data_IF_147478515303
#
_entry.id   IF_147478515303
#
_cell.length_a   1.000
_cell.length_b   1.000
_cell.length_c   1.000
_cell.angle_alpha   90.00
_cell.angle_beta   90.00
_cell.angle_gamma   90.00
#
_symmetry.space_group_name_H-M   'P 1'
#
loop_
_entity.id
_entity.type
_entity.pdbx_description
1 polymer ?
#
# COMPACT_ATOMS: atom_id res chain seq x y z
N UNK A 1 9.39 24.12 17.88
CA UNK A 1 8.65 24.52 16.73
C UNK A 1 7.20 24.71 16.37
N UNK A 2 6.47 25.28 16.23
CA UNK A 2 4.91 25.76 15.35
C UNK A 2 4.63 25.31 15.30
N UNK A 3 3.05 24.84 14.90
CA UNK A 3 2.22 24.26 14.22
C UNK A 3 2.37 24.55 12.54
N UNK A 4 2.78 25.76 12.34
CA UNK A 4 3.50 26.24 10.89
C UNK A 4 4.28 25.57 9.88
N UNK A 5 5.25 25.37 10.91
CA UNK A 5 6.68 25.02 10.85
C UNK A 5 6.73 23.62 10.37
N UNK A 6 5.35 22.46 11.00
CA UNK A 6 4.81 20.91 10.50
C UNK A 6 3.95 21.34 9.44
N UNK A 7 3.87 22.09 8.43
CA UNK A 7 3.08 22.48 7.33
C UNK A 7 3.78 21.44 6.59
N UNK A 8 5.14 22.40 6.18
CA UNK A 8 5.73 22.23 5.62
C UNK A 8 6.87 20.25 5.32
N UNK A 9 7.16 20.00 6.29
CA UNK A 9 8.06 18.46 6.51
C UNK A 9 7.48 17.75 5.91
N UNK A 10 8.26 17.20 5.14
CA UNK A 10 7.82 16.48 4.29
C UNK A 10 7.44 14.84 4.60
N UNK A 11 8.32 14.72 5.83
CA UNK A 11 7.80 13.39 6.81
C UNK A 11 6.50 13.38 7.28
N UNK A 12 6.13 14.30 7.57
CA UNK A 12 4.97 14.25 8.65
C UNK A 12 3.91 14.81 7.81
N UNK A 13 4.16 15.30 5.88
CA UNK A 13 3.48 15.43 4.89
C UNK A 13 2.97 13.54 4.60
N UNK A 14 4.16 12.98 4.37
CA UNK A 14 3.67 11.29 4.23
C UNK A 14 3.41 10.29 5.82
N UNK A 15 3.54 10.97 6.42
CA UNK A 15 2.62 10.55 7.27
C UNK A 15 1.00 10.39 7.45
N UNK A 16 0.33 11.73 7.48
CA UNK A 16 -0.58 12.03 6.98
C UNK A 16 -1.07 11.70 5.98
N UNK A 17 -0.59 11.09 4.66
CA UNK A 17 -0.99 10.53 3.76
C UNK A 17 -1.06 9.17 4.14
N UNK A 18 -0.11 8.35 4.90
CA UNK A 18 -0.77 7.26 5.39
C UNK A 18 -1.31 6.70 6.30
N UNK A 19 -1.48 7.77 7.33
CA UNK A 19 -2.83 7.81 8.24
C UNK A 19 -4.25 8.19 7.40
N UNK A 20 -4.09 8.72 6.38
CA UNK A 20 -4.97 9.04 5.43
C UNK A 20 -5.44 7.54 4.95
N UNK A 21 -5.12 6.25 4.79
CA UNK A 21 -5.30 4.89 4.37
C UNK A 21 -5.58 4.31 5.45
N UNK A 22 -5.62 4.55 7.03
CA UNK A 22 -5.99 3.90 8.09
C UNK A 22 -7.24 4.92 8.74
N UNK A 23 -8.29 5.10 8.00
CA UNK A 23 -9.76 5.77 8.98
C UNK A 23 -10.09 4.73 10.21
N UNK A 24 -9.87 3.43 10.18
CA UNK A 24 -10.50 2.79 11.37
C UNK A 24 -9.61 2.92 12.51
N UNK A 25 -7.87 3.41 11.97
CA UNK A 25 -7.50 3.85 13.38
C UNK A 25 -7.74 5.29 13.98
N UNK A 26 -8.09 6.29 13.06
CA UNK A 26 -8.43 7.70 13.11
C UNK A 26 -10.14 7.77 13.70
N UNK A 27 -11.06 6.76 13.36
CA UNK A 27 -12.10 6.50 14.00
C UNK A 27 -12.23 6.15 15.37
N UNK A 28 -11.00 5.16 15.17
CA UNK A 28 -11.33 4.68 16.73
C UNK A 28 -10.51 5.50 18.06
N UNK A 29 -9.55 6.64 17.51
CA UNK A 29 -9.06 7.29 18.39
C UNK A 29 -10.13 8.16 18.37
N UNK A 30 -10.92 8.52 17.37
CA UNK A 30 -11.16 9.99 17.85
C UNK A 30 -13.08 9.44 18.56
N UNK A 31 -13.35 8.15 18.07
CA UNK A 31 -14.25 7.44 19.15
C UNK A 31 -13.53 7.31 20.93
N UNK A 32 -12.82 7.03 20.91
CA UNK A 32 -12.01 7.09 22.49
C UNK A 32 -11.91 8.20 22.90
N UNK A 33 -11.67 9.11 22.34
CA UNK A 33 -10.65 10.34 22.98
C UNK A 33 -11.69 11.86 22.77
N UNK A 34 -13.47 11.13 21.96
CA UNK A 34 -14.19 12.29 21.95
C UNK A 34 -15.26 12.10 22.39
N UNK A 35 -16.12 12.85 23.62
CA UNK A 35 -17.46 12.53 24.04
C UNK A 35 -18.53 13.21 23.07
N UNK A 36 -17.99 13.20 21.85
CA UNK A 36 -18.89 14.17 20.60
C UNK A 36 -20.10 12.86 20.02
N UNK A 37 -21.44 13.56 20.50
CA UNK A 37 -22.51 12.63 19.93
C UNK A 37 -22.82 12.01 18.33
N UNK A 38 -21.64 12.75 17.94
CA UNK A 38 -21.85 12.08 16.46
C UNK A 38 -20.69 10.66 16.60
N UNK A 39 -20.13 10.73 17.11
CA UNK A 39 -19.15 9.23 17.67
C UNK A 39 -20.09 8.08 18.54
N UNK A 40 -21.09 8.89 19.31
CA UNK A 40 -21.47 8.37 20.33
C UNK A 40 -22.64 8.63 19.87
N UNK A 41 -23.36 7.72 19.13
CA UNK A 41 -25.32 8.02 18.63
C UNK A 41 -26.01 7.78 20.78
N UNK A 42 -26.79 8.85 21.07
CA UNK A 42 -28.06 7.88 21.93
C UNK A 42 -28.43 6.85 21.83
N UNK A 43 -28.85 5.90 22.88
CA UNK A 43 -29.25 4.61 22.93
C UNK A 43 -30.47 5.00 21.98
N UNK A 44 -30.89 3.73 21.44
CA UNK A 44 -32.31 3.58 20.73
C UNK A 44 -33.20 3.35 21.62
N UNK A 45 -34.83 4.19 21.57
CA UNK A 45 -35.73 4.21 22.21
C UNK A 45 -36.19 3.02 21.87
N UNK A 46 -36.40 2.97 23.35
CA UNK A 46 -36.87 1.41 23.86
C UNK A 46 -38.37 0.97 23.04
N UNK A 47 -38.45 1.60 22.24
CA UNK A 47 -40.40 1.18 21.65
C UNK A 47 -39.89 1.10 20.17
N UNK A 48 -39.77 -0.12 19.40
CA UNK A 48 -39.08 -0.58 18.48
C UNK A 48 -40.10 0.12 17.03
N UNK A 49 -41.26 0.10 17.33
CA UNK A 49 -42.07 0.87 16.62
C UNK A 49 -41.68 2.54 15.87
N UNK A 50 -41.01 3.08 17.02
CA UNK A 50 -40.19 4.07 16.39
C UNK A 50 -38.71 4.48 16.16
N UNK A 51 -38.24 2.97 15.76
CA UNK A 51 -36.83 2.80 14.81
C UNK A 51 -37.07 3.63 13.63
N UNK A 52 -36.67 5.33 13.59
CA UNK A 52 -36.52 5.31 12.12
C UNK A 52 -34.91 4.69 11.46
N UNK A 53 -35.03 4.52 10.16
CA UNK A 53 -34.11 3.70 9.43
C UNK A 53 -32.69 4.10 9.86
N UNK A 54 -31.93 2.91 10.32
CA UNK A 54 -30.63 3.43 10.48
C UNK A 54 -29.53 4.58 9.79
N UNK A 55 -29.49 5.31 9.45
CA UNK A 55 -28.94 5.77 8.30
C UNK A 55 -27.86 6.38 9.09
N UNK A 56 -26.83 6.22 9.91
CA UNK A 56 -25.86 6.36 10.59
C UNK A 56 -25.50 7.53 9.61
N UNK A 57 -24.73 8.99 10.29
CA UNK A 57 -24.99 10.00 9.72
C UNK A 57 -23.16 9.67 9.08
N UNK A 58 -23.25 10.55 7.69
CA UNK A 58 -22.13 9.37 6.50
C UNK A 58 -20.82 10.44 7.49
N UNK A 59 -20.35 10.15 8.85
CA UNK A 59 -18.87 10.74 9.12
C UNK A 59 -17.91 10.83 8.06
N UNK A 60 -17.40 11.48 7.76
CA UNK A 60 -16.16 11.63 6.87
C UNK A 60 -14.93 11.85 8.21
N UNK A 61 -14.06 11.50 8.30
CA UNK A 61 -12.55 11.22 9.14
C UNK A 61 -11.09 12.15 8.10
N UNK A 62 -10.98 13.23 8.66
CA UNK A 62 -10.00 13.51 7.67
C UNK A 62 -8.64 14.28 8.80
N UNK A 63 -7.23 14.23 8.73
CA UNK A 63 -6.62 14.67 9.39
C UNK A 63 -6.46 16.65 8.81
N UNK A 64 -5.84 17.63 9.66
CA UNK A 64 -5.74 18.52 9.11
C UNK A 64 -4.42 19.06 8.36
N UNK A 65 -4.79 20.22 7.67
CA UNK A 65 -3.01 20.59 7.74
C UNK A 65 -2.25 21.12 8.63
N UNK A 66 -1.32 20.38 8.41
CA UNK A 66 0.15 20.84 9.64
C UNK A 66 -0.56 20.24 10.86
N UNK A 67 -1.08 18.63 10.44
CA UNK A 67 -1.14 17.78 11.68
C UNK A 67 -0.81 16.65 11.10
N UNK A 68 -0.40 15.66 11.56
CA UNK A 68 0.25 15.44 12.92
C UNK A 68 1.11 16.50 13.45
N UNK A 69 1.41 16.69 14.47
CA UNK A 69 2.19 17.75 15.12
C UNK A 69 3.31 16.29 15.95
N UNK A 70 4.86 16.79 16.35
CA UNK A 70 5.54 16.15 17.21
C UNK A 70 4.80 15.51 19.16
N UNK A 71 3.61 16.65 18.86
CA UNK A 71 3.17 16.33 20.31
C UNK A 71 1.74 16.09 20.47
N UNK A 72 1.26 16.33 19.35
CA UNK A 72 -0.51 16.39 19.04
C UNK A 72 -1.23 15.10 17.74
N UNK A 73 -2.39 14.89 17.73
CA UNK A 73 -2.59 14.37 16.27
C UNK A 73 -4.16 15.21 16.17
N UNK A 74 -4.02 15.93 15.40
CA UNK A 74 -5.71 16.64 14.85
C UNK A 74 -6.55 15.59 14.07
N UNK A 75 -7.73 15.86 14.80
CA UNK A 75 -8.68 14.88 13.58
C UNK A 75 -10.02 15.35 13.53
N UNK A 76 -10.43 16.07 12.23
CA UNK A 76 -11.33 16.75 11.33
C UNK A 76 -12.65 15.60 11.38
N UNK A 77 -13.58 15.88 11.82
CA UNK A 77 -14.65 15.27 11.96
C UNK A 77 -15.96 15.77 11.47
N UNK A 78 -16.16 15.48 10.10
CA UNK A 78 -16.85 16.03 9.44
C UNK A 78 -18.71 15.61 8.98
N UNK A 79 -19.75 16.04 9.12
CA UNK A 79 -20.76 15.54 8.78
C UNK A 79 -21.72 16.70 7.22
N UNK A 80 -22.55 16.69 7.23
CA UNK A 80 -23.54 17.16 6.26
C UNK A 80 -23.94 18.36 7.38
N UNK A 81 -23.81 18.32 8.75
CA UNK A 81 -24.66 19.03 9.56
C UNK A 81 -23.53 19.81 10.15
N UNK A 82 -21.96 19.34 10.44
CA UNK A 82 -21.16 19.69 11.32
C UNK A 82 -19.92 19.40 11.23
N UNK A 83 -19.19 20.28 11.38
CA UNK A 83 -17.82 19.73 11.68
C UNK A 83 -17.15 20.01 12.88
N UNK A 84 -16.39 19.33 13.53
CA UNK A 84 -15.90 19.32 14.73
C UNK A 84 -14.33 18.87 14.51
N UNK A 85 -13.65 20.03 15.12
CA UNK A 85 -11.53 19.73 15.40
C UNK A 85 -11.43 18.99 16.47
N UNK A 86 -10.71 17.68 16.64
CA UNK A 86 -10.76 17.34 18.08
C UNK A 86 -8.49 17.46 18.08
N UNK A 87 -8.12 17.99 18.62
CA UNK A 87 -6.98 18.16 19.09
C UNK A 87 -6.68 16.86 19.99
N UNK A 88 -5.66 15.59 19.79
CA UNK A 88 -5.82 14.80 20.27
C UNK A 88 -3.94 14.66 21.06
N UNK A 89 -3.51 15.18 21.92
CA UNK A 89 -2.16 14.64 22.68
C UNK A 89 -1.43 13.64 22.69
N UNK A 90 -0.47 13.34 22.27
CA UNK A 90 0.49 12.15 22.25
C UNK A 90 0.80 12.18 23.52
N UNK A 91 1.12 10.79 23.95
CA UNK A 91 1.44 10.34 25.33
C UNK A 91 2.93 10.48 25.73
N UNK A 92 3.59 10.86 24.95
CA UNK A 92 4.87 11.33 25.14
C UNK A 92 5.13 12.44 23.51
N UNK A 93 5.96 13.31 24.02
CA UNK A 93 6.02 14.20 23.10
C UNK A 93 7.82 13.67 22.16
N UNK A 94 7.05 13.65 20.70
CA UNK A 94 7.88 12.75 20.05
C UNK A 94 8.78 13.45 19.41
N UNK A 95 10.32 13.10 19.32
CA UNK A 95 11.38 13.65 18.83
C UNK A 95 11.91 13.62 17.75
N UNK A 96 11.21 12.71 16.74
CA UNK A 96 11.45 12.03 15.00
C UNK A 96 10.03 11.99 14.38
N UNK A 97 9.63 12.20 13.38
CA UNK A 97 8.44 11.57 12.55
C UNK A 97 8.21 10.22 13.01
N UNK A 98 8.88 9.22 12.90
CA UNK A 98 9.08 8.21 13.32
C UNK A 98 8.91 7.80 14.26
N UNK A 99 8.84 8.19 15.33
CA UNK A 99 8.15 8.39 16.60
C UNK A 99 6.65 8.78 16.57
N UNK A 100 6.75 10.35 15.69
CA UNK A 100 5.40 10.71 15.78
C UNK A 100 4.38 9.14 15.89
N UNK A 101 4.78 8.86 14.20
CA UNK A 101 3.97 7.67 13.99
C UNK A 101 3.45 6.22 14.45
N UNK A 102 5.06 5.87 14.93
CA UNK A 102 4.70 5.09 16.06
C UNK A 102 3.30 5.28 17.29
N UNK A 103 3.52 6.16 17.29
CA UNK A 103 2.55 6.68 18.92
C UNK A 103 1.27 6.93 18.21
N UNK A 104 1.08 7.33 17.14
CA UNK A 104 -0.51 7.38 16.75
C UNK A 104 -0.62 6.33 15.86
N UNK A 105 0.19 5.25 15.52
CA UNK A 105 -0.28 3.83 15.39
C UNK A 105 -0.88 3.06 16.40
N UNK A 106 0.09 2.98 18.00
CA UNK A 106 -0.08 2.58 18.76
C UNK A 106 -1.38 3.12 19.62
N UNK A 107 -1.39 4.23 19.88
CA UNK A 107 -2.92 5.02 20.39
C UNK A 107 -4.18 4.49 19.48
N UNK A 108 -4.17 4.10 17.56
CA UNK A 108 -4.85 4.14 17.25
C UNK A 108 -5.54 1.99 17.61
N UNK A 109 -4.09 1.45 17.59
CA UNK A 109 -4.45 0.01 17.93
C UNK A 109 -5.17 -0.74 19.60
N UNK A 110 -4.23 0.23 20.19
CA UNK A 110 -4.72 0.79 21.70
C UNK A 110 -6.15 0.85 22.25
N UNK A 111 -6.52 2.01 20.51
CA UNK A 111 -8.25 2.18 20.64
C UNK A 111 -9.05 1.22 19.88
N UNK A 112 -8.54 0.50 18.56
CA UNK A 112 -9.40 -0.65 18.28
C UNK A 112 -9.38 -1.96 19.95
N UNK A 113 -8.63 -2.03 20.77
CA UNK A 113 -8.32 -3.04 21.39
C UNK A 113 -9.29 -2.82 22.86
N UNK A 114 -9.68 -1.38 22.87
CA UNK A 114 -10.30 -1.10 23.65
C UNK A 114 -12.27 -1.48 23.85
N UNK A 115 -11.90 -1.28 22.14
CA UNK A 115 -13.72 -1.78 22.09
C UNK A 115 -13.83 -2.73 21.29
N UNK A 116 -12.38 -4.00 21.65
CA UNK A 116 -12.55 -5.34 20.78
C UNK A 116 -12.33 -5.92 19.71
N UNK A 117 -11.77 -4.77 19.18
CA UNK A 117 -11.95 -4.42 17.11
C UNK A 117 -10.77 -5.65 17.03
N UNK A 118 -11.53 -6.83 16.75
CA UNK A 118 -10.17 -7.81 15.63
C UNK A 118 -9.23 -7.40 15.17
N UNK A 119 -7.77 -8.11 15.15
CA UNK A 119 -6.80 -7.28 13.90
C UNK A 119 -7.39 -7.83 12.62
N UNK A 120 -7.82 -9.26 12.79
CA UNK A 120 -8.47 -9.89 11.89
C UNK A 120 -9.71 -9.95 11.84
N UNK A 121 -10.09 -9.09 11.33
CA UNK A 121 -11.83 -9.41 11.53
C UNK A 121 -12.09 -10.57 9.73
N UNK A 122 -13.37 -10.92 9.97
CA UNK A 122 -13.58 -11.58 8.56
C UNK A 122 -14.79 -10.44 8.03
N UNK A 123 -13.98 -10.95 6.65
CA UNK A 123 -14.55 -9.90 5.59
C UNK A 123 -15.54 -10.78 4.92
N UNK A 124 -16.89 -9.99 4.98
CA UNK A 124 -17.82 -11.10 4.59
C UNK A 124 -18.41 -10.31 2.77
N UNK A 125 -17.76 -9.38 2.70
CA UNK A 125 -18.14 -8.50 1.45
C UNK A 125 -17.22 -8.42 0.45
N UNK A 126 -17.19 -8.15 -0.85
CA UNK A 126 -16.45 -7.26 -1.46
C UNK A 126 -16.49 -6.15 -1.93
N UNK A 127 -15.27 -5.09 -1.89
CA UNK A 127 -15.25 -4.00 -2.46
C UNK A 127 -14.39 -3.77 -3.77
N UNK A 128 -14.89 -3.06 -4.75
CA UNK A 128 -14.20 -2.58 -6.26
C UNK A 128 -12.84 -2.09 -5.95
N UNK A 129 -11.75 -1.98 -6.55
CA UNK A 129 -10.76 -1.66 -6.84
C UNK A 129 -11.12 0.10 -6.89
N UNK A 130 -10.13 0.97 -6.65
CA UNK A 130 -10.16 2.34 -7.09
C UNK A 130 -9.73 2.51 -8.17
N UNK A 131 -10.43 3.77 -9.14
CA UNK A 131 -9.89 3.58 -10.42
C UNK A 131 -8.54 3.92 -10.62
N UNK A 132 -7.79 4.37 -9.78
CA UNK A 132 -6.20 4.32 -10.03
C UNK A 132 -5.24 3.45 -10.48
N UNK A 133 -6.08 1.75 -10.06
CA UNK A 133 -5.21 0.98 -10.01
C UNK A 133 -5.92 0.10 -11.22
N UNK A 134 -6.35 0.87 -12.17
CA UNK A 134 -6.62 0.52 -13.37
C UNK A 134 -5.80 1.07 -14.98
N UNK A 135 -5.09 2.20 -14.30
CA UNK A 135 -4.62 2.63 -15.12
C UNK A 135 -3.08 2.12 -15.92
N UNK A 136 -2.43 1.04 -14.53
CA UNK A 136 -2.06 -0.32 -15.46
C UNK A 136 -1.80 -0.99 -16.41
N UNK A 137 -3.90 -1.21 -16.65
CA UNK A 137 -4.21 -1.74 -18.03
C UNK A 137 -3.97 -1.49 -19.14
N UNK A 138 -3.27 -0.41 -19.07
CA UNK A 138 -3.16 0.34 -20.99
C UNK A 138 -2.05 0.07 -20.96
N UNK A 139 -0.58 -0.19 -20.21
CA UNK A 139 0.48 -0.28 -20.62
C UNK A 139 0.33 -1.84 -21.08
N UNK A 140 -0.42 -2.81 -20.40
CA UNK A 140 -0.28 -4.37 -20.06
C UNK A 140 -1.41 -4.81 -21.12
N UNK A 141 -2.14 -3.79 -21.89
CA UNK A 141 -2.87 -4.06 -22.84
C UNK A 141 -2.24 -3.67 -24.11
N UNK A 142 -1.10 -3.06 -24.54
CA UNK A 142 -0.48 -2.39 -25.39
C UNK A 142 0.26 -3.40 -25.11
N UNK A 143 1.05 -4.15 -24.67
CA UNK A 143 2.30 -4.82 -24.15
C UNK A 143 1.46 -6.37 -25.44
N UNK A 144 -0.14 -6.58 -24.47
CA UNK A 144 -0.39 -7.98 -25.50
C UNK A 144 -0.54 -7.64 -26.77
N UNK A 145 -1.12 -6.79 -26.96
CA UNK A 145 -1.25 -5.77 -28.44
C UNK A 145 -0.10 -6.37 -29.80
N UNK A 146 1.15 -5.98 -29.14
CA UNK A 146 2.74 -5.68 -29.64
C UNK A 146 3.28 -6.99 -29.54
N UNK A 147 3.02 -8.13 -28.71
CA UNK A 147 3.43 -9.61 -28.35
C UNK A 147 2.53 -10.33 -29.42
N UNK A 148 0.80 -10.13 -29.30
CA UNK A 148 0.35 -11.03 -30.18
C UNK A 148 -0.36 -11.19 -31.55
N UNK A 149 -0.03 -9.39 -31.33
CA UNK A 149 -0.80 -9.30 -33.26
C UNK A 149 0.32 -9.96 -34.06
N UNK A 150 -0.32 -9.78 -35.58
CA UNK A 150 0.11 -10.54 -36.76
C UNK A 150 1.07 -9.49 -37.27
N UNK A 151 2.47 -10.60 -37.84
CA UNK A 151 3.24 -9.53 -38.24
C UNK A 151 2.64 -8.42 -39.74
N UNK A 152 1.63 -8.78 -40.05
CA UNK A 152 1.12 -7.85 -41.31
C UNK A 152 0.19 -6.91 -40.50
N UNK A 153 -0.17 -6.73 -39.43
CA UNK A 153 -0.70 -5.51 -38.44
C UNK A 153 0.74 -4.10 -38.58
N UNK A 154 -0.06 -3.29 -39.36
CA UNK A 154 0.77 -1.89 -39.81
C UNK A 154 1.23 -1.06 -38.03
N UNK A 155 -0.12 -1.27 -37.28
CA UNK A 155 0.11 -0.19 -36.19
C UNK A 155 1.04 -1.25 -34.83
N UNK A 156 0.86 -2.00 -35.07
CA UNK A 156 1.79 -3.27 -34.11
C UNK A 156 3.30 -3.04 -34.74
N UNK A 157 3.25 -3.09 -35.55
CA UNK A 157 4.57 -3.09 -36.83
C UNK A 157 5.40 -1.65 -35.92
N UNK A 158 4.44 -0.50 -36.15
CA UNK A 158 5.12 0.71 -36.07
C UNK A 158 5.24 0.66 -34.54
N UNK A 159 4.67 0.44 -33.34
CA UNK A 159 4.58 0.25 -31.86
C UNK A 159 5.89 -1.10 -31.96
N UNK A 160 6.14 -1.92 -32.09
CA UNK A 160 7.47 -2.95 -32.19
C UNK A 160 8.65 -1.72 -32.15
N UNK A 161 8.43 -1.56 -33.64
CA UNK A 161 9.37 -0.56 -34.02
C UNK A 161 9.90 0.72 -32.93
N UNK A 162 9.09 1.35 -32.64
CA UNK A 162 9.47 2.49 -31.51
C UNK A 162 9.67 1.36 -30.11
N UNK A 163 9.37 0.39 -29.97
CA UNK A 163 9.72 -0.16 -28.49
C UNK A 163 11.12 -0.64 -28.43
N UNK A 164 11.64 -1.32 -29.61
CA UNK A 164 13.05 -1.62 -30.32
C UNK A 164 13.94 -0.82 -30.11
N UNK A 165 13.78 0.64 -30.86
CA UNK A 165 14.40 1.74 -30.93
C UNK A 165 14.60 1.91 -29.46
N UNK A 166 13.86 2.65 -28.73
CA UNK A 166 13.80 3.23 -27.87
C UNK A 166 14.10 2.41 -26.57
N UNK A 167 13.53 1.27 -25.87
CA UNK A 167 13.98 0.54 -25.00
C UNK A 167 14.42 -0.92 -25.51
N UNK A 168 14.12 -1.62 -26.69
CA UNK A 168 15.21 -2.24 -26.87
C UNK A 168 14.18 -3.93 -27.28
N UNK A 169 14.83 -4.85 -28.11
CA UNK A 169 14.11 -5.87 -28.98
C UNK A 169 13.47 -6.73 -27.95
N UNK A 170 14.12 -6.94 -26.97
CA UNK A 170 13.45 -8.30 -25.78
C UNK A 170 12.38 -7.25 -24.95
N UNK A 171 12.29 -6.38 -25.37
CA UNK A 171 11.49 -5.34 -24.07
C UNK A 171 9.85 -5.93 -23.88
N UNK A 172 9.18 -5.96 -24.88
CA UNK A 172 8.12 -6.61 -24.96
C UNK A 172 7.90 -8.25 -24.76
N UNK A 173 8.98 -8.89 -24.94
CA UNK A 173 8.59 -10.47 -24.35
C UNK A 173 8.92 -10.32 -23.04
N UNK A 174 9.96 -9.75 -22.24
CA UNK A 174 10.16 -10.17 -20.38
C UNK A 174 9.00 -9.08 -20.14
N UNK A 175 8.39 -7.80 -20.61
CA UNK A 175 7.00 -7.30 -20.15
C UNK A 175 6.01 -8.02 -20.12
N UNK A 176 5.97 -9.23 -21.18
CA UNK A 176 4.72 -10.16 -21.17
C UNK A 176 5.02 -11.01 -19.45
N UNK A 177 6.34 -11.61 -19.95
CA UNK A 177 6.68 -13.10 -18.99
C UNK A 177 6.86 -12.01 -17.19
N UNK A 178 7.02 -10.98 -17.43
CA UNK A 178 6.69 -10.19 -15.99
C UNK A 178 5.38 -10.25 -15.57
N UNK A 179 4.68 -9.03 -16.10
CA UNK A 179 3.07 -9.07 -16.37
C UNK A 179 2.50 -10.24 -15.84
N UNK A 180 2.99 -11.62 -16.42
CA UNK A 180 2.22 -13.23 -16.32
C UNK A 180 2.67 -13.19 -14.99
N UNK A 181 3.59 -13.17 -14.59
CA UNK A 181 4.53 -14.08 -13.27
C UNK A 181 3.54 -13.13 -12.64
N UNK A 182 3.70 -12.01 -12.16
CA UNK A 182 2.89 -11.14 -10.90
C UNK A 182 1.50 -11.33 -11.08
N UNK A 183 0.81 -11.47 -12.38
CA UNK A 183 -0.83 -11.34 -12.26
C UNK A 183 -1.17 -12.74 -11.84
N UNK A 184 -0.69 -13.55 -12.69
CA UNK A 184 -1.14 -15.24 -12.41
C UNK A 184 -0.64 -15.84 -10.94
N UNK A 185 0.53 -15.63 -10.79
CA UNK A 185 1.80 -16.51 -9.48
C UNK A 185 1.78 -15.57 -8.35
N UNK A 186 2.73 -14.19 -8.47
CA UNK A 186 2.88 -13.66 -6.89
C UNK A 186 1.27 -13.02 -6.21
N UNK A 187 0.83 -11.96 -7.39
CA UNK A 187 -0.65 -11.55 -6.55
C UNK A 187 -1.50 -12.48 -6.19
N UNK A 188 -1.40 -13.55 -7.02
CA UNK A 188 -2.82 -14.95 -6.45
C UNK A 188 -2.45 -15.43 -5.47
N UNK A 189 -1.29 -15.52 -5.17
CA UNK A 189 -0.58 -16.23 -3.54
C UNK A 189 -0.49 -14.85 -2.36
N UNK A 190 0.11 -14.09 -2.97
CA UNK A 190 -0.77 -12.74 -1.87
C UNK A 190 -1.80 -12.85 -1.55
N UNK A 191 -2.64 -12.78 -2.18
CA UNK A 191 -4.08 -12.50 -2.13
C UNK A 191 -4.63 -13.64 -1.30
N UNK A 192 -4.05 -14.84 -1.75
CA UNK A 192 -4.89 -15.72 -1.17
C UNK A 192 -4.02 -16.20 0.32
N UNK A 193 -3.22 -16.09 1.40
CA UNK A 193 -3.02 -15.49 2.65
C UNK A 193 -3.78 -14.88 3.25
N UNK A 194 -4.11 -13.64 2.09
CA UNK A 194 -5.41 -12.63 2.88
C UNK A 194 -6.51 -12.83 3.20
N UNK A 195 -7.14 -13.72 1.93
CA UNK A 195 -8.39 -14.27 2.59
C UNK A 195 -8.62 -15.15 3.36
N UNK A 196 -7.25 -16.41 3.35
CA UNK A 196 -7.03 -16.91 4.34
C UNK A 196 -7.09 -16.00 5.81
N UNK A 197 -6.52 -15.39 5.99
CA UNK A 197 -6.64 -14.91 7.27
C UNK A 197 -7.66 -13.84 7.65
N UNK A 198 -8.44 -13.11 6.82
CA UNK A 198 -9.59 -12.91 6.94
C UNK A 198 -10.99 -13.43 6.90
N UNK A 199 -10.70 -14.51 6.33
CA UNK A 199 -12.01 -15.68 6.54
C UNK A 199 -12.68 -15.59 5.79
N UNK A 200 -12.68 -15.12 4.68
CA UNK A 200 -13.63 -14.60 3.23
C UNK A 200 -14.23 -15.56 2.91
N UNK A 201 -15.33 -15.53 2.73
CA UNK A 201 -16.19 -16.51 1.74
C UNK A 201 -15.71 -16.81 0.36
N UNK A 202 -16.37 -18.03 0.03
CA UNK A 202 -15.70 -18.43 -1.05
C UNK A 202 -16.40 -17.08 -2.77
N UNK A 203 -17.34 -16.83 -2.42
CA UNK A 203 -17.68 -15.94 -3.35
C UNK A 203 -16.81 -14.62 -3.38
N UNK A 204 -16.40 -13.93 -1.99
CA UNK A 204 -15.87 -12.27 -2.24
C UNK A 204 -14.54 -12.89 -2.67
N UNK A 205 -14.09 -14.09 -2.38
CA UNK A 205 -12.61 -14.48 -2.55
C UNK A 205 -12.75 -13.94 -4.20
N UNK A 206 -13.26 -15.30 -4.95
CA UNK A 206 -13.15 -15.59 -6.43
C UNK A 206 -13.55 -14.18 -6.80
N UNK A 207 -14.20 -13.45 -6.07
CA UNK A 207 -14.29 -12.02 -6.98
C UNK A 207 -13.08 -11.15 -6.33
N UNK A 208 -12.19 -11.42 -5.61
CA UNK A 208 -10.50 -10.94 -5.26
C UNK A 208 -10.15 -11.42 -6.64
N UNK A 209 -10.08 -12.82 -6.58
CA UNK A 209 -9.13 -13.43 -7.08
C UNK A 209 -9.00 -12.90 -8.88
N UNK A 210 -10.34 -12.87 -9.19
CA UNK A 210 -10.75 -12.69 -10.88
C UNK A 210 -10.06 -11.06 -10.81
N UNK A 211 -10.32 -10.01 -9.88
CA UNK A 211 -9.84 -8.78 -9.86
C UNK A 211 -8.24 -8.66 -9.83
N UNK A 212 -7.78 -9.42 -9.23
CA UNK A 212 -5.91 -9.52 -9.08
C UNK A 212 -5.68 -10.30 -10.47
N UNK A 213 -6.51 -11.11 -11.14
CA UNK A 213 -5.96 -11.53 -12.58
C UNK A 213 -6.42 -10.63 -13.71
N UNK A 214 -6.91 -9.46 -13.30
CA UNK A 214 -7.57 -8.60 -14.15
C UNK A 214 -6.72 -7.34 -14.00
N UNK A 215 -6.64 -6.79 -12.91
CA UNK A 215 -5.80 -5.53 -12.20
C UNK A 215 -4.73 -5.71 -11.47
N UNK A 216 -4.44 -6.92 -11.24
CA UNK A 216 -3.17 -7.10 -10.62
C UNK A 216 -3.57 -6.87 -8.83
N UNK A 217 -2.32 -6.23 -8.50
CA UNK A 217 -2.77 -5.32 -7.34
C UNK A 217 -3.84 -4.42 -6.68
N UNK A 218 -4.56 -4.13 -7.36
CA UNK A 218 -5.78 -3.86 -7.45
C UNK A 218 -6.68 -4.30 -6.56
N UNK A 219 -6.85 -5.87 -6.48
CA UNK A 219 -7.57 -6.75 -5.90
C UNK A 219 -7.35 -7.24 -4.61
N UNK A 220 -5.68 -6.75 -4.32
CA UNK A 220 -5.07 -6.87 -2.77
C UNK A 220 -5.62 -5.44 -1.92
N UNK A 221 -5.36 -4.61 -2.82
CA UNK A 221 -5.74 -3.50 -2.19
C UNK A 221 -7.17 -2.75 -2.27
N UNK A 222 -8.07 -3.74 -2.90
CA UNK A 222 -9.49 -3.58 -2.67
C UNK A 222 -9.61 -4.70 -1.15
N UNK A 223 -9.16 -5.75 -1.08
CA UNK A 223 -9.77 -6.90 0.18
C UNK A 223 -8.74 -5.57 1.48
N UNK A 224 -7.67 -5.25 1.43
CA UNK A 224 -7.28 -3.97 2.45
C UNK A 224 -8.25 -2.97 3.23
N UNK A 225 -8.72 -2.41 1.18
CA UNK A 225 -10.19 -1.79 2.07
C UNK A 225 -11.08 -2.26 2.78
N UNK A 226 -12.06 -3.29 2.47
CA UNK A 226 -12.96 -3.99 2.78
C UNK A 226 -12.45 -4.44 4.17
N UNK A 227 -11.22 -4.79 4.68
CA UNK A 227 -10.86 -5.35 6.28
C UNK A 227 -10.88 -3.68 6.59
N UNK A 228 -10.54 -2.72 6.61
CA UNK A 228 -10.49 -1.43 6.73
C UNK A 228 -12.27 -0.96 7.02
N UNK A 229 -12.78 -0.66 6.27
CA UNK A 229 -14.39 -0.96 6.17
C UNK A 229 -15.20 -1.79 7.29
N UNK A 230 -14.17 -3.07 7.90
CA UNK A 230 -15.27 -3.97 8.13
C UNK A 230 -14.62 -3.15 9.53
N UNK A 231 -13.83 -3.27 9.94
CA UNK A 231 -13.42 -2.44 11.27
C UNK A 231 -13.89 -1.66 11.70
N UNK A 232 -13.94 -0.39 10.97
CA UNK A 232 -14.70 0.86 10.58
C UNK A 232 -16.67 -0.10 10.85
N UNK A 233 -17.47 -1.08 9.99
CA UNK A 233 -18.49 -1.36 10.97
C UNK A 233 -18.38 -1.91 12.78
N UNK A 234 -17.60 -2.71 12.61
CA UNK A 234 -17.46 -3.60 13.82
C UNK A 234 -17.77 -2.47 14.94
N UNK A 235 -16.59 -1.35 14.91
CA UNK A 235 -16.41 -0.31 15.67
C UNK A 235 -17.60 0.87 15.83
N UNK A 236 -18.39 1.40 15.33
CA UNK A 236 -19.56 1.84 14.65
C UNK A 236 -20.53 1.17 15.75
N UNK A 237 -21.09 -0.30 15.97
CA UNK A 237 -21.88 -0.77 16.75
C UNK A 237 -20.69 -1.19 18.04
N UNK A 238 -19.65 -0.81 17.98
CA UNK A 238 -19.01 -1.43 19.74
C UNK A 238 -19.09 -0.45 20.27
N UNK A 239 -18.87 -1.54 21.80
CA UNK A 239 -19.42 -0.31 23.32
C UNK A 239 -17.95 -1.03 23.80
N UNK A 240 -17.37 0.03 24.45
CA UNK A 240 -16.36 -0.43 25.73
C UNK A 240 -16.39 -1.77 26.19
N UNK A 241 -15.39 -2.21 25.98
CA UNK A 241 -15.17 -3.98 26.59
C UNK A 241 -14.34 -3.96 28.43
N UNK A 242 -14.72 -4.51 29.00
CA UNK A 242 -13.68 -4.47 30.20
C UNK A 242 -12.17 -4.59 29.88
N UNK A 243 -11.39 -4.27 31.26
CA UNK A 243 -9.93 -4.37 30.77
C UNK A 243 -9.67 -5.75 30.69
N UNK A 244 -10.59 -6.88 31.73
CA UNK A 244 -10.06 -8.13 31.55
C UNK A 244 -10.32 -8.88 30.31
N UNK A 245 -11.35 -8.14 29.41
CA UNK A 245 -11.59 -9.36 27.92
C UNK A 245 -10.78 -8.36 27.23
N UNK A 246 -9.62 -7.36 26.69
CA UNK A 246 -9.08 -6.89 25.71
C UNK A 246 -8.11 -7.93 25.15
N UNK A 247 -8.38 -8.08 24.17
CA UNK A 247 -7.34 -9.14 23.48
C UNK A 247 -5.57 -8.22 23.73
N UNK A 248 -4.79 -9.04 23.91
CA UNK A 248 -3.71 -8.86 24.13
C UNK A 248 -2.71 -7.92 23.07
N UNK A 249 -2.17 -7.04 23.48
CA UNK A 249 -2.00 -6.20 21.77
C UNK A 249 -0.49 -7.28 21.62
N UNK A 250 -0.80 -7.95 20.11
CA UNK A 250 0.32 -8.93 19.58
C UNK A 250 1.19 -7.48 18.70
N UNK A 251 1.70 -7.08 19.24
CA UNK A 251 2.71 -5.90 18.43
C UNK A 251 3.49 -6.56 17.47
N UNK A 252 3.26 -7.56 16.95
CA UNK A 252 4.49 -8.07 16.32
C UNK A 252 4.06 -8.18 14.72
N UNK A 253 2.48 -8.01 14.67
CA UNK A 253 2.22 -8.18 12.79
C UNK A 253 2.55 -6.43 12.17
N UNK A 254 2.73 -5.77 12.77
CA UNK A 254 2.22 -4.48 12.30
C UNK A 254 3.71 -4.05 11.65
N UNK A 255 4.78 -4.42 12.12
CA UNK A 255 5.98 -4.94 11.48
C UNK A 255 6.24 -6.14 9.77
N UNK A 256 5.39 -7.02 9.58
CA UNK A 256 5.08 -7.75 8.65
C UNK A 256 4.34 -6.98 7.58
N UNK A 257 2.90 -5.85 8.14
CA UNK A 257 2.74 -5.10 6.79
C UNK A 257 3.30 -4.05 6.12
N UNK A 258 4.56 -3.38 6.87
CA UNK A 258 5.36 -2.47 6.68
C UNK A 258 6.54 -2.87 6.25
N UNK A 259 6.74 -3.71 6.42
CA UNK A 259 8.06 -4.77 5.64
C UNK A 259 7.76 -4.98 4.18
N UNK A 260 6.32 -5.54 3.79
CA UNK A 260 6.14 -5.62 2.50
C UNK A 260 5.19 -4.38 1.86
N UNK A 261 5.37 -3.03 2.21
CA UNK A 261 5.49 -1.59 1.96
C UNK A 261 6.26 -0.85 1.57
N UNK A 262 7.54 -1.15 2.57
CA UNK A 262 8.85 -0.74 2.23
C UNK A 262 9.42 -1.07 1.34
N UNK A 263 9.31 -2.69 1.45
CA UNK A 263 10.14 -3.46 0.41
C UNK A 263 9.26 -3.02 -1.11
N UNK A 264 7.85 -3.28 -1.24
CA UNK A 264 7.14 -2.50 -2.40
C UNK A 264 8.11 -0.76 -3.19
N UNK A 265 7.77 -0.18 -2.01
CA UNK A 265 8.36 0.96 -2.75
C UNK A 265 9.96 1.39 -2.96
N UNK A 266 10.35 0.56 -2.13
CA UNK A 266 12.17 0.45 -2.83
C UNK A 266 12.30 -0.43 -3.57
N UNK A 267 11.74 -1.56 -4.01
CA UNK A 267 11.83 -2.79 -4.47
C UNK A 267 11.03 -2.20 -6.47
N UNK A 268 9.82 -1.43 -6.58
CA UNK A 268 9.55 -1.04 -7.60
C UNK A 268 9.93 0.80 -7.92
N UNK A 269 10.94 1.43 -7.24
CA UNK A 269 10.53 2.65 -7.31
C UNK A 269 12.26 3.11 -6.78
N UNK A 270 12.95 3.31 -6.21
CA UNK A 270 13.84 3.25 -5.31
C UNK A 270 15.16 2.74 -5.96
N UNK A 271 15.16 1.32 -5.48
CA UNK A 271 16.47 0.15 -6.60
C UNK A 271 16.26 0.52 -7.94
N UNK A 272 15.25 0.42 -8.75
CA UNK A 272 15.58 1.21 -10.09
C UNK A 272 16.39 2.29 -10.41
N UNK A 273 15.85 3.54 -9.66
CA UNK A 273 16.33 4.56 -9.54
C UNK A 273 18.27 4.74 -9.53
N UNK A 274 18.60 3.84 -8.50
CA UNK A 274 19.85 4.02 -8.13
C UNK A 274 20.64 2.94 -8.63
N UNK A 275 19.88 1.74 -9.86
CA UNK A 275 20.44 1.16 -10.69
C UNK A 275 20.63 1.75 -11.63
N UNK A 276 19.45 2.48 -12.45
CA UNK A 276 19.63 3.64 -13.27
C UNK A 276 21.24 4.46 -13.12
N UNK A 277 21.39 4.71 -12.32
CA UNK A 277 22.24 5.81 -11.92
C UNK A 277 23.62 5.31 -11.99
N UNK A 278 23.82 4.37 -11.34
CA UNK A 278 24.87 3.05 -11.61
C UNK A 278 25.24 2.63 -13.04
N UNK A 279 24.36 2.65 -14.32
CA UNK A 279 24.45 1.98 -15.20
C UNK A 279 24.68 3.16 -16.21
N UNK A 280 23.66 4.44 -15.76
CA UNK A 280 24.58 5.31 -16.35
C UNK A 280 25.55 5.94 -16.52
N UNK A 281 26.46 6.03 -15.07
CA UNK A 281 27.64 5.59 -14.42
C UNK A 281 28.80 5.06 -15.37
N UNK A 282 28.29 3.81 -15.89
CA UNK A 282 29.26 2.99 -16.23
C UNK A 282 29.33 2.36 -17.62
N UNK A 283 27.96 3.42 -18.52
CA UNK A 283 27.53 3.33 -20.08
C UNK A 283 27.15 1.76 -20.75
N UNK A 284 26.76 1.00 -19.76
CA UNK A 284 25.72 -0.30 -19.51
C UNK A 284 24.74 0.26 -20.89
N UNK A 285 24.91 -0.84 -21.58
CA UNK A 285 23.84 -0.80 -23.16
C UNK A 285 22.31 -0.83 -22.19
N UNK A 286 21.53 -0.05 -22.83
CA UNK A 286 20.19 -0.36 -22.46
C UNK A 286 19.15 -1.28 -22.41
N UNK A 287 19.49 -2.23 -23.51
CA UNK A 287 19.08 -3.90 -23.22
C UNK A 287 19.22 -4.43 -22.09
N UNK A 288 20.83 -3.85 -21.41
CA UNK A 288 20.80 -4.65 -20.28
C UNK A 288 20.51 -4.23 -19.07
N UNK A 289 20.57 -3.04 -19.10
CA UNK A 289 19.95 -1.90 -18.10
C UNK A 289 18.84 -2.45 -17.66
N UNK A 290 17.86 -2.40 -18.87
CA UNK A 290 16.08 -2.46 -18.73
C UNK A 290 16.17 -4.46 -18.34
N UNK A 291 16.99 -4.96 -18.54
CA UNK A 291 16.94 -6.58 -18.12
C UNK A 291 17.23 -6.26 -16.13
N UNK A 292 18.12 -5.83 -15.82
CA UNK A 292 18.67 -5.52 -14.99
C UNK A 292 17.41 -4.81 -13.78
N UNK A 293 17.14 -3.44 -14.25
CA UNK A 293 16.28 -3.10 -13.71
C UNK A 293 14.75 -4.09 -13.55
N UNK A 294 14.72 -4.63 -14.47
CA UNK A 294 13.53 -5.89 -14.57
C UNK A 294 13.56 -6.91 -13.12
N UNK A 295 14.59 -7.36 -13.14
CA UNK A 295 15.46 -8.52 -12.68
C UNK A 295 15.16 -7.63 -11.12
N UNK A 296 15.93 -6.92 -10.85
CA UNK A 296 15.81 -6.10 -9.98
C UNK A 296 14.61 -6.10 -9.23
N UNK A 297 13.85 -5.57 -9.81
CA UNK A 297 11.75 -5.12 -9.50
C UNK A 297 11.17 -6.57 -9.16
N UNK A 298 12.00 -7.45 -9.69
CA UNK A 298 11.31 -9.03 -9.49
C UNK A 298 12.07 -9.76 -8.74
N UNK A 299 12.87 -9.32 -8.28
CA UNK A 299 13.92 -10.54 -7.57
C UNK A 299 14.71 -10.12 -5.62
N UNK A 300 14.12 -8.41 -5.50
CA UNK A 300 14.97 -8.32 -4.48
C UNK A 300 15.92 -7.64 -4.08
N UNK A 301 16.58 -6.98 -3.13
CA UNK A 301 18.45 -6.77 -2.98
C UNK A 301 19.17 -8.20 -3.59
N UNK A 302 18.56 -9.42 -3.70
CA UNK A 302 19.40 -10.17 -4.41
C UNK A 302 19.87 -9.76 -5.75
N UNK A 303 19.05 -9.07 -6.50
CA UNK A 303 19.52 -8.55 -8.10
C UNK A 303 20.45 -7.46 -8.09
N UNK A 304 21.08 -6.69 -6.66
CA UNK A 304 21.99 -5.43 -6.47
C UNK A 304 23.01 -6.61 -6.47
N UNK A 305 23.01 -7.51 -5.71
CA UNK A 305 24.40 -8.33 -5.41
C UNK A 305 24.95 -9.23 -6.39
N UNK A 306 24.11 -9.48 -7.08
CA UNK A 306 24.29 -10.53 -8.09
C UNK A 306 24.84 -9.30 -9.65
N UNK A 307 24.19 -8.45 -9.74
CA UNK A 307 25.10 -7.33 -10.19
C UNK A 307 26.46 -6.78 -9.74
N UNK A 308 26.66 -6.49 -8.89
CA UNK A 308 28.08 -5.97 -8.59
C UNK A 308 28.74 -7.08 -8.31
N UNK A 309 28.14 -8.05 -8.61
CA UNK A 309 28.88 -9.92 -8.76
C UNK A 309 29.43 -9.61 -9.96
N UNK A 310 28.20 -9.49 -10.57
CA UNK A 310 28.60 -9.62 -12.54
C UNK A 310 29.59 -8.37 -12.94
N UNK A 311 29.22 -7.46 -12.71
CA UNK A 311 30.18 -6.43 -13.10
C UNK A 311 32.02 -6.51 -12.35
N UNK A 312 31.71 -7.29 -10.64
CA UNK A 312 33.42 -7.28 -10.01
C UNK A 312 33.82 -8.69 -11.08
N UNK A 313 33.16 -9.67 -11.63
CA UNK A 313 33.53 -11.22 -12.69
C UNK A 313 34.07 -10.33 -13.96
N UNK A 314 32.99 -9.29 -14.33
CA UNK A 314 33.38 -8.84 -15.93
C UNK A 314 34.64 -8.16 -16.25
N UNK A 315 35.28 -7.52 -14.87
CA UNK A 315 36.61 -6.26 -14.66
C UNK A 315 37.56 -7.96 -14.48
N UNK A 316 37.02 -9.12 -13.45
CA UNK A 316 38.04 -9.42 -13.98
C UNK A 316 39.00 -10.39 -14.64
N UNK A 317 37.92 -10.81 -15.33
CA UNK A 317 37.73 -11.25 -17.27
C UNK A 317 38.69 -9.92 -17.94
N UNK A 318 37.92 -9.35 -17.73
CA UNK A 318 38.62 -7.94 -18.54
C UNK A 318 40.13 -8.08 -18.28
N UNK A 319 40.73 -7.69 -16.99
CA UNK A 319 41.77 -7.94 -16.93
C UNK A 319 42.87 -9.55 -16.84
N UNK A 320 41.88 -10.23 -17.21
CA UNK A 320 43.16 -11.74 -17.12
C UNK A 320 42.98 -11.50 -18.98
N UNK A 321 42.01 -10.60 -19.64
CA UNK A 321 42.33 -10.62 -21.55
C UNK A 321 43.11 -10.02 -21.63
N UNK A 322 44.03 -9.44 -20.99
CA UNK A 322 45.38 -8.22 -21.50
C UNK A 322 46.34 -9.65 -21.30
N UNK A 323 46.59 -9.33 -22.72
CA UNK A 323 47.62 -10.13 -23.25
C UNK A 323 48.74 -9.64 -22.60
N UNK A 324 49.64 -11.32 -21.94
CA UNK A 324 51.03 -11.32 -21.55
C UNK A 324 51.61 -11.02 -22.67
N UNK A 325 52.44 -9.20 -22.54
CA UNK A 325 53.17 -8.78 -23.65
C UNK A 325 54.30 -10.12 -23.25
N UNK A 326 54.91 -10.53 -24.66
CA UNK A 326 55.80 -11.36 -24.79
C UNK A 326 56.75 -11.43 -23.52
N UNK A 327 57.14 -12.67 -22.87
CA UNK A 327 58.62 -12.69 -22.19
C UNK A 327 59.75 -13.40 -23.25
#
# INVERSE_FOLDING_TARGET
>A
MTRPDHKHDPALKSLRRHLSRRPDLLFAIAKRHSTNPLLHPPPAPLDPSKSLPATSPSVRITIPQGSPTYDALGITLKTKQREVQVDIPLRQTAKTPKEVRQSVEKMGEDALGYYGIPENPQVTSYTTPLHSYILPLIPILLNIFLFYAPSSNHYANIGRSLVHQYIGPNAIRYGILFFGSFHFIIEPLLLFRGVWRYRVPLVPSLLYLSTVVIIGFGGIDALRRAVIQERIRLLRSASPIDAKDRPLPTSTHAHVEENEFTLHNIHLIIEPLLILLKLIKHRVPLSTSLFYMMTVVAIGYGGIQAFDRAVYEERVRLLRAVPKKDQ
#
